data_IF_817417009734
#
_entry.id   IF_817417009734
#
_cell.length_a   1.000
_cell.length_b   1.000
_cell.length_c   1.000
_cell.angle_alpha   90.00
_cell.angle_beta   90.00
_cell.angle_gamma   90.00
#
_symmetry.space_group_name_H-M   'P 1'
#
loop_
_entity.id
_entity.type
_entity.pdbx_description
1 polymer ?
#
# COMPACT_ATOMS: atom_id res chain seq x y z
N UNK A 1 16.92 7.81 -4.41
CA UNK A 1 18.26 6.34 -4.84
C UNK A 1 17.77 6.20 -6.18
N UNK A 2 18.74 5.70 -7.27
CA UNK A 2 18.08 5.28 -8.38
C UNK A 2 17.33 3.77 -8.46
N UNK A 3 16.41 3.85 -9.58
CA UNK A 3 15.71 2.39 -9.50
C UNK A 3 16.91 1.22 -9.55
N UNK A 4 16.43 0.25 -9.27
CA UNK A 4 17.56 -1.31 -9.78
C UNK A 4 16.56 -2.13 -10.73
N UNK A 5 15.25 -1.53 -11.13
CA UNK A 5 14.42 -2.58 -11.59
C UNK A 5 14.63 -2.37 -13.11
N UNK A 6 14.87 -4.01 -13.21
CA UNK A 6 15.17 -4.19 -14.71
C UNK A 6 14.22 -4.57 -15.47
N UNK A 7 13.47 -4.37 -17.04
CA UNK A 7 12.50 -5.22 -18.02
C UNK A 7 12.04 -6.51 -17.78
N UNK A 8 13.24 -7.25 -17.14
CA UNK A 8 13.24 -9.04 -16.94
C UNK A 8 12.62 -9.00 -15.78
N UNK A 9 12.51 -7.97 -15.07
CA UNK A 9 11.95 -8.61 -13.90
C UNK A 9 10.69 -8.25 -14.01
N UNK A 10 10.00 -7.12 -14.33
CA UNK A 10 8.63 -6.51 -14.70
C UNK A 10 7.69 -8.04 -15.78
N UNK A 11 8.69 -8.60 -16.77
CA UNK A 11 8.06 -9.76 -17.02
C UNK A 11 7.83 -10.76 -16.66
N UNK A 12 8.81 -11.21 -15.41
CA UNK A 12 8.35 -12.31 -14.25
C UNK A 12 7.17 -12.24 -13.38
N UNK A 13 7.25 -10.87 -12.72
CA UNK A 13 5.88 -10.83 -12.43
C UNK A 13 5.00 -10.57 -13.45
N UNK A 14 4.50 -10.16 -15.10
CA UNK A 14 3.85 -10.46 -15.54
C UNK A 14 3.17 -12.03 -15.46
N UNK A 15 4.75 -12.59 -15.96
CA UNK A 15 4.22 -14.65 -16.04
C UNK A 15 3.69 -15.01 -14.83
N UNK A 16 4.07 -14.22 -13.70
CA UNK A 16 3.86 -15.30 -12.50
C UNK A 16 2.09 -14.44 -11.62
N UNK A 17 1.65 -13.35 -13.08
CA UNK A 17 -0.15 -13.01 -12.90
C UNK A 17 -0.17 -11.93 -11.82
N UNK A 18 0.66 -11.15 -11.51
CA UNK A 18 0.66 -10.18 -10.70
C UNK A 18 0.69 -8.87 -11.30
N UNK A 19 0.96 -8.65 -12.77
CA UNK A 19 0.67 -7.44 -13.46
C UNK A 19 -0.83 -8.03 -14.57
N UNK A 20 -1.47 -7.72 -14.88
CA UNK A 20 -2.40 -8.06 -15.85
C UNK A 20 -1.66 -7.62 -17.26
N UNK A 21 -1.95 -7.88 -18.36
CA UNK A 21 -1.36 -7.04 -19.63
C UNK A 21 -2.07 -6.05 -20.04
N UNK A 22 -3.20 -5.65 -19.37
CA UNK A 22 -3.78 -4.19 -19.54
C UNK A 22 -2.86 -2.95 -18.91
N UNK A 23 -2.23 -3.43 -17.69
CA UNK A 23 -1.38 -2.37 -17.16
C UNK A 23 -0.72 -2.16 -18.11
N UNK A 24 -0.24 -0.83 -18.37
CA UNK A 24 1.15 -0.46 -18.70
C UNK A 24 2.19 -0.24 -17.75
N UNK A 25 3.18 -0.39 -17.74
CA UNK A 25 4.43 0.35 -17.06
C UNK A 25 5.58 1.00 -18.04
N UNK A 26 6.42 1.77 -17.09
CA UNK A 26 7.03 2.50 -17.56
C UNK A 26 8.70 2.35 -16.59
N UNK A 27 9.75 2.20 -17.17
CA UNK A 27 10.59 2.04 -16.01
C UNK A 27 11.70 3.62 -15.91
N UNK A 28 11.91 3.89 -14.83
CA UNK A 28 12.70 5.01 -14.68
C UNK A 28 13.56 5.46 -15.48
N UNK A 29 13.68 6.69 -16.03
CA UNK A 29 14.57 7.32 -17.50
C UNK A 29 15.80 7.39 -16.43
N UNK A 30 16.98 7.20 -17.38
CA UNK A 30 18.39 7.04 -17.62
C UNK A 30 19.22 8.19 -16.33
N UNK A 31 18.95 8.24 -14.95
CA UNK A 31 19.82 9.36 -14.49
C UNK A 31 18.66 9.80 -13.46
N UNK A 32 17.21 8.84 -13.11
CA UNK A 32 16.36 9.20 -12.78
C UNK A 32 16.46 9.17 -11.42
N UNK A 33 16.31 9.75 -10.17
CA UNK A 33 17.03 9.39 -8.86
C UNK A 33 16.01 9.40 -7.98
N UNK A 34 14.96 9.95 -8.05
CA UNK A 34 13.72 10.74 -6.87
C UNK A 34 12.51 10.34 -8.10
N UNK A 35 11.50 9.34 -7.68
CA UNK A 35 10.48 9.18 -8.79
C UNK A 35 9.66 10.97 -9.07
N UNK A 36 9.67 10.23 -10.63
CA UNK A 36 8.79 11.89 -11.26
C UNK A 36 7.27 10.93 -12.11
N UNK A 37 6.42 10.62 -11.62
CA UNK A 37 5.45 10.10 -12.40
C UNK A 37 4.58 11.28 -13.10
N UNK A 38 4.66 10.93 -14.10
CA UNK A 38 3.44 11.64 -15.65
C UNK A 38 2.19 11.60 -14.72
N UNK A 39 1.19 12.32 -15.63
CA UNK A 39 -0.11 12.28 -15.06
C UNK A 39 -0.81 10.38 -14.95
N UNK A 40 -1.37 9.97 -14.50
CA UNK A 40 -2.07 8.93 -13.89
C UNK A 40 -1.14 8.20 -13.96
N UNK A 41 -0.10 8.26 -13.95
CA UNK A 41 1.29 6.92 -13.34
C UNK A 41 1.25 6.94 -12.00
N UNK A 42 1.46 5.80 -11.44
CA UNK A 42 1.51 5.46 -9.82
C UNK A 42 3.10 5.19 -9.84
N UNK A 43 3.79 5.53 -8.27
CA UNK A 43 5.08 4.75 -8.22
C UNK A 43 4.73 3.44 -7.50
N UNK A 44 5.65 2.25 -8.38
CA UNK A 44 5.08 1.04 -7.17
C UNK A 44 6.35 0.42 -7.11
N UNK A 45 6.74 -0.56 -5.97
CA UNK A 45 7.96 -1.44 -5.70
C UNK A 45 8.19 -2.43 -5.37
N UNK A 46 9.07 -3.11 -6.43
CA UNK A 46 9.19 -4.69 -6.68
C UNK A 46 8.63 -5.33 -5.75
N UNK A 47 9.34 -5.09 -4.62
CA UNK A 47 9.34 -5.92 -3.56
C UNK A 47 7.51 -5.93 -3.05
N UNK A 48 6.96 -5.07 -3.29
CA UNK A 48 5.42 -5.25 -3.12
C UNK A 48 4.62 -6.35 -3.54
N UNK A 49 5.42 -6.97 -4.83
CA UNK A 49 4.69 -7.55 -5.21
C UNK A 49 5.02 -9.50 -4.72
N UNK A 50 6.27 -9.84 -3.97
CA UNK A 50 6.78 -10.72 -3.25
C UNK A 50 5.85 -10.66 -1.98
N UNK A 51 5.49 -9.22 -1.25
CA UNK A 51 4.07 -9.49 -0.22
C UNK A 51 2.80 -8.79 -1.15
N UNK A 52 2.73 -9.72 -2.14
CA UNK A 52 1.08 -10.17 -2.35
C UNK A 52 0.50 -8.71 -3.47
N UNK A 53 1.03 -8.20 -3.40
CA UNK A 53 0.42 -7.04 -4.31
C UNK A 53 0.24 -7.34 -6.22
N UNK A 54 -0.61 -7.36 -6.10
CA UNK A 54 -0.88 -7.92 -7.54
C UNK A 54 -2.09 -6.31 -8.36
N UNK A 55 -2.35 -6.56 -9.87
CA UNK A 55 -3.10 -5.14 -10.64
C UNK A 55 -4.15 -6.27 -11.99
N UNK A 56 -4.81 -5.78 -11.70
CA UNK A 56 -5.61 -4.82 -10.85
C UNK A 56 -5.83 -4.84 -9.37
N UNK A 57 -5.80 -3.69 -8.87
CA UNK A 57 -6.09 -3.94 -7.67
C UNK A 57 -6.81 -3.80 -7.07
N UNK A 58 -6.84 -4.89 -5.93
CA UNK A 58 -8.04 -5.72 -5.00
C UNK A 58 -9.09 -4.05 -4.59
N UNK A 59 -10.01 -4.11 -4.61
CA UNK A 59 -11.10 -2.88 -3.64
C UNK A 59 -10.46 -2.58 -2.71
N UNK A 60 -10.81 -3.86 -1.89
CA UNK A 60 -10.28 -3.12 -0.06
C UNK A 60 -8.78 -2.36 -0.23
N UNK A 61 -7.98 -2.79 -1.39
CA UNK A 61 -6.79 -2.13 -0.94
C UNK A 61 -6.88 -0.72 -1.28
N UNK A 62 -7.47 -0.86 -2.42
CA UNK A 62 -7.87 0.62 -2.87
C UNK A 62 -8.34 1.81 -1.91
N UNK A 63 -9.50 1.31 -1.21
CA UNK A 63 -10.72 1.64 -0.21
C UNK A 63 -9.33 2.36 0.93
N UNK A 64 -8.48 0.89 1.39
CA UNK A 64 -7.72 1.70 2.16
C UNK A 64 -6.60 2.75 1.94
N UNK A 65 -5.85 2.82 1.04
CA UNK A 65 -5.11 3.74 0.65
C UNK A 65 -6.08 5.01 0.18
N UNK A 66 -7.33 5.03 0.03
CA UNK A 66 -8.13 6.04 -0.22
C UNK A 66 -8.12 6.83 1.21
N UNK A 67 -8.92 5.61 1.88
CA UNK A 67 -9.21 6.42 3.38
C UNK A 67 -8.13 7.20 4.59
N UNK A 68 -7.19 6.56 4.41
CA UNK A 68 -5.32 6.85 4.81
C UNK A 68 -4.76 7.64 3.88
N UNK A 69 -5.13 7.95 2.81
CA UNK A 69 -4.57 9.17 2.19
C UNK A 69 -3.23 8.61 1.51
N UNK A 70 -2.70 6.98 1.74
CA UNK A 70 -1.46 6.63 0.91
C UNK A 70 -1.71 6.23 -0.27
N UNK A 71 -0.19 6.35 -0.31
CA UNK A 71 0.43 6.26 -1.92
C UNK A 71 1.50 4.81 -1.48
N UNK A 72 1.50 4.02 -2.83
CA UNK A 72 2.50 2.60 -2.17
C UNK A 72 3.91 3.21 -2.23
N UNK A 73 4.47 3.85 -2.16
CA UNK A 73 5.88 4.81 -1.37
C UNK A 73 5.75 4.53 0.01
N UNK A 74 4.34 5.19 0.10
CA UNK A 74 4.35 5.38 2.00
C UNK A 74 4.17 3.83 2.53
N UNK A 75 3.92 2.54 2.00
CA UNK A 75 3.77 1.68 2.19
C UNK A 75 5.12 0.85 2.34
N UNK A 76 5.72 0.49 3.57
CA UNK A 76 6.83 -0.51 3.62
C UNK A 76 6.08 -2.45 3.20
N UNK A 77 7.02 -2.99 2.30
CA UNK A 77 6.51 -4.61 2.35
C UNK A 77 5.77 -5.00 3.42
N UNK A 78 6.17 -5.26 4.41
CA UNK A 78 5.39 -5.75 5.91
C UNK A 78 4.06 -5.22 6.01
N UNK A 79 3.69 -3.97 5.35
CA UNK A 79 2.43 -3.33 5.28
C UNK A 79 1.82 -3.99 4.41
N UNK A 80 2.12 -4.34 3.39
CA UNK A 80 1.31 -4.76 2.19
C UNK A 80 1.06 -6.41 1.93
N UNK A 81 2.07 -6.83 2.83
CA UNK A 81 2.19 -8.77 3.57
C UNK A 81 0.50 -8.32 4.30
N UNK A 82 0.63 -7.33 5.59
CA UNK A 82 -0.62 -7.67 6.74
C UNK A 82 -1.97 -7.46 5.87
N UNK A 83 -2.04 -6.19 4.72
CA UNK A 83 -2.92 -5.97 4.22
C UNK A 83 -3.57 -7.37 3.63
N UNK A 84 -2.72 -8.19 2.81
CA UNK A 84 -3.29 -9.29 1.95
C UNK A 84 -3.68 -10.53 2.73
N UNK A 85 -2.69 -10.52 4.27
CA UNK A 85 -2.71 -11.72 5.18
C UNK A 85 -4.23 -11.42 5.49
N UNK A 86 -4.49 -10.28 5.31
CA UNK A 86 -6.46 -9.91 6.19
C UNK A 86 -7.22 -10.37 4.96
N UNK A 87 -7.16 -9.87 3.80
CA UNK A 87 -8.19 -10.48 2.90
C UNK A 87 -8.04 -12.08 2.31
N UNK A 88 -6.94 -12.53 2.43
CA UNK A 88 -6.73 -13.80 2.52
C UNK A 88 -7.54 -14.14 3.54
N UNK A 89 -7.22 -13.76 4.86
CA UNK A 89 -8.41 -14.26 6.17
C UNK A 89 -10.01 -14.31 5.54
N UNK A 90 -10.33 -13.23 5.43
CA UNK A 90 -11.41 -12.66 4.79
C UNK A 90 -12.21 -13.58 3.78
N UNK A 91 -11.77 -13.40 2.70
CA UNK A 91 -12.35 -14.47 1.49
C UNK A 91 -12.03 -15.88 1.59
N UNK A 92 -10.76 -16.29 1.15
CA UNK A 92 -10.52 -17.73 1.84
C UNK A 92 -11.11 -18.77 3.22
N UNK A 93 -10.77 -17.99 4.37
CA UNK A 93 -11.25 -18.84 5.79
C UNK A 93 -12.41 -18.56 6.06
N UNK A 94 -12.62 -17.21 5.88
CA UNK A 94 -14.21 -16.93 6.86
C UNK A 94 -15.16 -16.85 5.59
N UNK A 95 -14.93 -16.75 4.40
CA UNK A 95 -15.95 -16.63 3.26
C UNK A 95 -17.05 -15.30 3.03
N UNK A 96 -15.93 -14.40 3.79
CA UNK A 96 -16.86 -12.94 3.75
C UNK A 96 -16.11 -11.63 2.94
N UNK A 97 -16.39 -11.20 2.28
CA UNK A 97 -15.65 -9.95 1.96
C UNK A 97 -14.89 -8.80 3.62
N UNK A 98 -13.56 -8.57 2.63
CA UNK A 98 -12.81 -7.91 3.66
C UNK A 98 -13.67 -6.16 4.18
N UNK A 99 -13.80 -6.01 4.97
CA UNK A 99 -14.66 -5.20 5.87
C UNK A 99 -14.38 -4.51 6.46
N UNK A 100 -14.16 -2.89 6.24
CA UNK A 100 -13.61 -1.89 6.86
C UNK A 100 -13.31 -1.82 8.57
N UNK A 101 -14.55 -1.91 8.75
CA UNK A 101 -14.35 -2.02 10.39
C UNK A 101 -14.00 -3.10 11.16
N UNK A 102 -14.17 -3.99 10.55
CA UNK A 102 -12.78 -5.52 10.81
C UNK A 102 -11.73 -5.23 10.86
N UNK A 103 -11.40 -4.50 9.75
CA UNK A 103 -9.60 -3.82 9.77
C UNK A 103 -9.41 -2.71 10.82
N UNK A 104 -10.44 -1.74 11.18
CA UNK A 104 -10.36 -0.63 12.46
C UNK A 104 -9.93 -1.65 13.59
N UNK A 105 -10.50 -2.83 13.58
CA UNK A 105 -10.72 -3.34 15.18
C UNK A 105 -9.51 -4.25 14.92
N UNK A 106 -8.58 -4.74 14.43
CA UNK A 106 -8.04 -5.46 14.07
C UNK A 106 -6.36 -4.77 13.82
N UNK A 107 -6.13 -3.97 12.90
CA UNK A 107 -5.02 -3.06 13.02
C UNK A 107 -5.25 -1.57 13.01
N UNK A 108 -4.14 -0.97 13.58
CA UNK A 108 -3.99 0.53 13.99
C UNK A 108 -2.96 0.75 12.65
N UNK A 109 -3.13 1.84 11.71
CA UNK A 109 -2.21 2.85 10.91
C UNK A 109 -1.63 3.59 12.15
N UNK A 110 -0.37 4.44 11.95
CA UNK A 110 0.39 5.14 12.41
C UNK A 110 1.15 5.53 11.58
N UNK A 111 1.83 7.16 11.51
CA UNK A 111 2.87 7.59 10.73
C UNK A 111 4.48 7.20 11.78
N UNK A 112 5.55 6.66 10.74
CA UNK A 112 6.87 6.25 10.97
C UNK A 112 7.70 7.55 11.24
N UNK A 113 8.01 7.75 12.43
CA UNK A 113 8.84 8.51 13.00
C UNK A 113 10.26 8.03 13.25
N UNK A 114 11.10 8.57 12.38
CA UNK A 114 12.43 8.48 12.22
C UNK A 114 13.17 9.58 12.40
N UNK A 115 13.86 9.55 13.88
CA UNK A 115 14.58 10.60 14.67
C UNK A 115 14.36 12.01 14.15
N UNK A 116 13.21 12.03 14.61
CA UNK A 116 12.57 13.22 14.17
C UNK A 116 12.61 13.96 13.26
N UNK A 117 12.62 13.16 11.53
CA UNK A 117 11.99 13.75 10.71
C UNK A 117 10.90 12.57 9.85
N UNK A 118 10.49 13.16 8.98
CA UNK A 118 9.11 11.88 8.67
C UNK A 118 10.04 11.20 7.67
N UNK A 119 9.83 9.67 7.45
CA UNK A 119 10.08 9.23 6.51
C UNK A 119 9.82 9.39 4.98
N UNK A 120 10.91 9.60 4.23
CA UNK A 120 10.30 10.01 2.72
C UNK A 120 9.78 8.64 1.60
N UNK A 121 9.73 7.30 2.81
CA UNK A 121 9.46 6.34 1.43
C UNK A 121 9.08 5.52 3.16
N UNK A 122 8.12 4.22 3.03
CA UNK A 122 7.98 3.49 4.14
C UNK A 122 6.76 4.20 5.78
N UNK A 123 6.61 5.68 5.03
CA UNK A 123 6.03 6.58 6.16
C UNK A 123 5.18 5.81 7.27
N UNK A 124 4.57 4.66 6.31
CA UNK A 124 3.19 4.07 7.37
C UNK A 124 3.48 2.89 7.53
N UNK A 125 2.99 2.75 8.93
CA UNK A 125 3.25 1.16 9.69
C UNK A 125 2.17 0.76 9.92
N UNK A 126 1.68 -0.47 10.00
CA UNK A 126 0.69 -1.25 10.53
C UNK A 126 0.62 -1.40 11.54
N UNK A 127 -0.24 -1.56 12.69
CA UNK A 127 0.11 -2.47 14.03
C UNK A 127 -1.14 -3.30 14.06
N UNK A 128 -1.00 -4.23 14.51
CA UNK A 128 -1.58 -5.31 15.29
C UNK A 128 -2.44 -4.37 16.80
N UNK A 129 -3.60 -4.32 17.20
CA UNK A 129 -3.97 -4.14 18.04
C UNK A 129 -4.31 -5.24 19.32
N UNK A 130 -3.52 -4.17 20.33
CA UNK A 130 -3.03 -5.16 21.45
C UNK A 130 -3.97 -6.53 21.82
N UNK A 131 -5.61 -6.04 21.46
CA UNK A 131 -6.46 -7.30 22.62
C UNK A 131 -7.05 -7.98 21.11
N UNK A 132 -5.86 -8.16 19.98
CA UNK A 132 -6.13 -8.86 18.99
C UNK A 132 -5.35 -10.03 18.65
N UNK A 133 -5.64 -11.12 18.55
CA UNK A 133 -4.71 -12.36 17.93
C UNK A 133 -4.59 -11.89 16.68
N UNK A 134 -3.82 -12.50 15.86
CA UNK A 134 -3.58 -12.09 14.90
C UNK A 134 -2.41 -13.44 14.11
N UNK A 135 -2.37 -14.19 13.06
CA UNK A 135 -1.78 -14.61 12.67
C UNK A 135 -0.02 -14.87 13.39
N UNK A 136 0.16 -16.14 13.95
CA UNK A 136 1.17 -16.03 14.76
C UNK A 136 2.58 -17.02 13.50
N UNK A 137 3.49 -16.23 13.34
CA UNK A 137 4.05 -16.57 12.15
C UNK A 137 5.70 -16.20 12.17
N UNK A 138 6.82 -16.27 11.77
CA UNK A 138 8.27 -15.89 11.28
C UNK A 138 7.24 -15.05 10.21
N UNK A 139 7.35 -13.94 10.10
CA UNK A 139 6.65 -13.17 8.61
C UNK A 139 8.39 -12.87 8.21
N UNK A 140 8.64 -12.44 6.81
CA UNK A 140 9.84 -12.11 6.87
C UNK A 140 10.73 -11.16 6.91
N UNK A 141 11.70 -11.40 7.55
CA UNK A 141 12.77 -10.04 7.43
C UNK A 141 12.83 -8.88 6.66
N UNK A 142 12.71 -8.03 7.39
CA UNK A 142 13.12 -6.71 6.37
C UNK A 142 13.42 -6.94 5.27
N UNK A 143 13.16 -6.57 3.86
CA UNK A 143 13.76 -6.68 2.57
C UNK A 143 14.24 -5.07 2.70
N UNK A 144 15.90 -5.70 3.06
CA UNK A 144 16.70 -4.41 2.96
C UNK A 144 16.99 -3.77 1.50
N UNK A 145 16.72 -2.67 1.68
CA UNK A 145 16.84 -1.83 0.57
C UNK A 145 15.54 -1.64 -1.11
N UNK A 146 14.87 -2.75 0.10
CA UNK A 146 13.31 -2.58 -1.12
C UNK A 146 12.71 -0.81 -1.98
N UNK A 147 13.27 -0.03 -1.09
CA UNK A 147 12.89 1.30 -1.63
C UNK A 147 13.90 1.93 -2.94
N UNK A 148 14.61 1.28 -3.65
CA UNK A 148 15.44 0.91 -4.78
C UNK A 148 14.59 0.52 -6.11
N UNK A 149 13.24 -0.94 -5.49
CA UNK A 149 12.89 -1.57 -6.76
C UNK A 149 11.47 -0.79 -6.90
N UNK A 150 12.10 0.57 -8.09
CA UNK A 150 10.25 1.30 -8.17
C UNK A 150 10.40 1.51 -9.31
N UNK A 151 9.68 1.58 -9.80
CA UNK A 151 9.13 1.33 -11.48
C UNK A 151 7.42 2.34 -11.23
N UNK A 152 6.58 2.66 -12.68
CA UNK A 152 5.35 3.47 -12.65
C UNK A 152 4.33 2.22 -13.56
N UNK A 153 3.87 2.32 -13.16
CA UNK A 153 2.50 1.97 -13.77
C UNK A 153 1.20 2.46 -14.22
N UNK A 154 0.44 2.31 -15.03
CA UNK A 154 -0.69 3.25 -15.05
C UNK A 154 -1.75 1.74 -15.57
N UNK A 155 -2.81 2.02 -15.20
CA UNK A 155 -3.99 1.28 -14.78
C UNK A 155 -4.89 1.92 -15.79
N UNK A 156 -5.15 1.92 -17.07
CA UNK A 156 -6.19 2.56 -18.50
C UNK A 156 -7.69 2.13 -17.93
N UNK A 157 -8.22 1.37 -17.26
CA UNK A 157 -9.61 0.92 -16.88
C UNK A 157 -9.49 2.11 -15.72
N UNK A 158 -9.13 2.22 -15.09
CA UNK A 158 -9.27 2.94 -13.65
C UNK A 158 -7.79 4.22 -13.81
N UNK A 159 -7.34 4.98 -14.17
CA UNK A 159 -6.60 5.71 -14.24
C UNK A 159 -7.00 7.10 -13.26
N UNK A 160 -7.67 7.34 -12.86
CA UNK A 160 -8.10 8.18 -11.63
C UNK A 160 -7.98 7.40 -10.24
N UNK A 161 -7.97 6.34 -10.07
CA UNK A 161 -8.20 5.29 -8.83
C UNK A 161 -8.83 6.17 -8.09
N UNK A 162 -10.00 6.31 -8.74
CA UNK A 162 -11.30 7.24 -8.01
C UNK A 162 -11.93 5.74 -6.30
N UNK A 163 -11.97 6.14 -5.32
CA UNK A 163 -12.16 6.10 -4.40
C UNK A 163 -13.24 4.29 -4.39
N UNK A 164 -13.33 3.19 -4.08
CA UNK A 164 -13.75 2.29 -3.51
C UNK A 164 -15.29 3.24 -3.16
N UNK A 165 -16.28 2.90 -3.68
CA UNK A 165 -17.69 4.08 -3.01
C UNK A 165 -18.03 3.54 -2.03
N UNK A 166 -17.55 2.65 -1.37
CA UNK A 166 -18.32 1.82 -0.03
C UNK A 166 -17.17 2.49 1.26
N UNK A 167 -16.66 3.23 0.81
CA UNK A 167 -15.58 3.80 1.67
C UNK A 167 -15.71 5.58 1.75
N UNK A 168 -16.57 5.80 0.54
CA UNK A 168 -16.58 7.30 0.37
C UNK A 168 -17.97 8.10 1.78
N UNK A 169 -18.51 6.89 2.25
CA UNK A 169 -19.43 7.63 3.34
C UNK A 169 -18.61 7.17 4.92
N UNK A 170 -18.77 8.56 5.88
CA UNK A 170 -18.42 8.37 7.14
C UNK A 170 -16.69 8.15 7.16
N UNK A 171 -16.29 8.78 5.52
CA UNK A 171 -14.32 9.34 5.74
C UNK A 171 -14.39 10.38 6.38
N UNK A 172 -13.97 10.85 7.85
CA UNK A 172 -13.21 12.32 7.93
C UNK A 172 -12.40 13.18 6.82
N UNK A 173 -12.76 14.50 6.79
CA UNK A 173 -12.43 15.55 5.26
C UNK A 173 -10.74 15.70 5.96
N UNK A 174 -10.68 15.25 7.46
CA UNK A 174 -9.17 15.68 7.97
C UNK A 174 -8.31 14.67 7.75
N UNK A 175 -8.67 13.56 6.85
CA UNK A 175 -7.56 12.73 6.67
C UNK A 175 -7.20 12.74 5.14
N UNK A 176 -6.77 14.36 4.95
CA UNK A 176 -6.24 14.39 3.42
C UNK A 176 -4.73 14.50 3.21
N UNK A 177 -3.85 13.99 3.82
CA UNK A 177 -2.51 14.73 3.40
C UNK A 177 -1.47 13.76 4.42
N UNK A 178 -0.86 12.84 4.69
CA UNK A 178 0.28 12.39 4.86
C UNK A 178 1.41 13.43 4.99
N UNK A 179 1.04 14.74 4.17
CA UNK A 179 2.32 15.76 4.42
C UNK A 179 1.79 16.54 5.47
N UNK A 180 2.46 15.96 6.79
CA UNK A 180 3.97 15.98 7.49
C UNK A 180 3.15 17.45 8.88
N UNK A 181 2.00 16.91 9.27
CA UNK A 181 1.41 17.65 10.37
C UNK A 181 1.29 16.11 11.64
N UNK A 182 1.49 16.32 12.76
CA UNK A 182 1.42 15.75 13.69
C UNK A 182 0.24 15.43 14.27
N UNK A 183 -0.75 15.91 13.56
CA UNK A 183 -2.16 16.33 14.22
C UNK A 183 -3.03 15.12 13.34
N UNK A 184 -3.01 14.65 12.33
CA UNK A 184 -3.64 13.49 11.57
C UNK A 184 -4.42 12.58 12.16
N UNK A 185 -3.47 12.20 13.31
CA UNK A 185 -3.81 10.62 14.47
C UNK A 185 -4.39 11.14 15.45
N UNK A 186 -5.52 11.94 15.29
CA UNK A 186 -6.89 11.96 16.92
C UNK A 186 -6.65 10.70 16.92
N UNK A 187 -7.01 10.82 18.35
CA UNK A 187 -7.15 9.63 19.31
C UNK A 187 -8.14 9.21 18.19
N UNK A 188 -7.68 7.23 18.66
CA UNK A 188 -9.34 6.88 17.82
C UNK A 188 -10.65 6.58 19.26
N UNK A 189 -10.67 7.42 20.02
CA UNK A 189 -11.82 7.41 21.06
C UNK A 189 -12.78 7.97 20.53
N UNK A 190 -12.72 9.07 19.52
CA UNK A 190 -14.08 9.64 18.98
C UNK A 190 -14.42 8.92 18.04
N UNK A 191 -14.74 7.66 17.15
CA UNK A 191 -14.89 6.53 16.71
C UNK A 191 -16.07 5.65 17.19
N UNK A 192 -16.77 5.66 18.30
CA UNK A 192 -17.65 5.13 18.84
C UNK A 192 -18.97 5.65 18.70
#
# INVERSE_FOLDING_TARGET
>A
MASSVMEGQIQKLRNAGYLSSDIVHRLPDEGELIPTPRPHERVVILPHFLCGLGFPLHPFVRGLMFYYGLDFHDLAPNFILNIWAFIVVCEAFLCIQPHFSLWLKTFSVKPKVVKGSQAECGGAMVGRMSHVTWLEGTFMETIKGWQSGWFYITEPRDPDWAAAPEFRSGIPTWLTSWKGSGQIWGDSEELT
#
